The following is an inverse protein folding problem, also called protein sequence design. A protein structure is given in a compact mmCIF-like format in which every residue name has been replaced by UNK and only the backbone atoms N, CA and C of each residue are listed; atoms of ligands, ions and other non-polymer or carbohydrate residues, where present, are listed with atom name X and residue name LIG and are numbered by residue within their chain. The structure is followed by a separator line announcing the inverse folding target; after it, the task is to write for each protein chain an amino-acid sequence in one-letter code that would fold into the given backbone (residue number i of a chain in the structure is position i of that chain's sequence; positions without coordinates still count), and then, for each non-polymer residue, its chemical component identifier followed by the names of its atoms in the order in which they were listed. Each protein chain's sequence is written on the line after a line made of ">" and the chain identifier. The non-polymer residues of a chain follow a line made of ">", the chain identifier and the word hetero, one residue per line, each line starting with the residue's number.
data_IF_032731882655
#
_entry.id   IF_032731882655
#
_cell.length_a   1.000
_cell.length_b   1.000
_cell.length_c   1.000
_cell.angle_alpha   90.00
_cell.angle_beta   90.00
_cell.angle_gamma   90.00
#
_symmetry.space_group_name_H-M   'P 1'
#
loop_
_entity.id
_entity.type
_entity.pdbx_description
1 polymer ?
#
# COMPACT_ATOMS: atom_id res chain seq x y z
N UNK A 1 -11.87 14.60 29.74
CA UNK A 1 -12.08 13.28 29.07
C UNK A 1 -11.19 14.09 27.57
N UNK A 2 -10.21 13.58 27.11
CA UNK A 2 -9.36 13.49 25.51
C UNK A 2 -10.45 13.63 24.79
N UNK A 3 -10.49 14.27 23.86
CA UNK A 3 -11.58 14.15 22.37
C UNK A 3 -10.66 13.73 20.97
N UNK A 4 -11.12 12.47 20.82
CA UNK A 4 -9.87 12.29 19.93
C UNK A 4 -11.22 12.12 18.59
N UNK A 5 -10.48 12.82 17.37
CA UNK A 5 -11.03 13.54 16.07
C UNK A 5 -10.17 12.36 15.00
N UNK A 6 -10.92 11.91 13.42
CA UNK A 6 -10.49 11.61 12.50
C UNK A 6 -10.37 13.41 11.70
N UNK A 7 -9.11 13.31 10.65
CA UNK A 7 -9.19 14.83 10.54
C UNK A 7 -8.70 14.68 8.82
N UNK A 8 -8.09 13.32 8.42
CA UNK A 8 -8.14 12.84 7.07
C UNK A 8 -8.51 11.45 6.90
N UNK A 9 -8.70 11.07 5.49
CA UNK A 9 -8.64 9.88 5.10
C UNK A 9 -8.55 9.40 3.73
N UNK A 10 -7.78 8.21 3.44
CA UNK A 10 -7.25 8.09 2.31
C UNK A 10 -7.39 6.61 1.94
N UNK A 11 -7.49 5.96 1.14
CA UNK A 11 -7.64 4.44 0.58
C UNK A 11 -7.82 4.35 -0.72
N UNK A 12 -7.06 2.93 -0.39
CA UNK A 12 -6.85 2.24 -1.75
C UNK A 12 -6.98 0.99 -2.07
N UNK A 13 -8.48 0.46 -2.85
CA UNK A 13 -8.89 -1.20 -2.62
C UNK A 13 -9.68 -0.79 -4.08
N UNK A 14 -9.90 -2.67 -4.19
CA UNK A 14 -10.91 -2.91 -5.52
C UNK A 14 -12.02 -2.29 -5.84
N UNK A 15 -12.45 -1.58 -5.14
CA UNK A 15 -13.77 -0.44 -5.33
C UNK A 15 -13.29 1.28 -5.99
N UNK A 16 -12.02 1.67 -5.30
CA UNK A 16 -11.13 2.44 -5.49
C UNK A 16 -10.16 3.10 -5.12
N UNK A 17 -9.35 3.96 -5.52
CA UNK A 17 -7.80 3.98 -5.17
C UNK A 17 -7.83 5.55 -4.56
N UNK A 18 -9.22 6.19 -4.50
CA UNK A 18 -9.40 7.34 -3.53
C UNK A 18 -10.60 7.48 -3.01
N UNK A 19 -10.91 7.67 -1.30
CA UNK A 19 -12.07 8.05 -0.80
C UNK A 19 -13.64 8.20 -1.60
N UNK A 20 -13.41 9.27 -2.30
CA UNK A 20 -13.98 9.81 -3.49
C UNK A 20 -14.99 8.34 -4.30
N UNK A 21 -14.14 8.32 -5.32
CA UNK A 21 -14.27 6.88 -5.90
C UNK A 21 -14.74 5.66 -5.46
N UNK A 22 -14.00 5.55 -4.48
CA UNK A 22 -14.21 4.31 -3.23
C UNK A 22 -16.32 4.16 -2.76
N UNK A 23 -16.13 6.03 -2.23
CA UNK A 23 -17.71 6.16 -1.68
C UNK A 23 -18.70 6.11 -2.87
N UNK A 24 -18.63 6.85 -4.08
CA UNK A 24 -19.32 6.59 -5.17
C UNK A 24 -19.72 5.09 -5.90
N UNK A 25 -18.77 4.35 -5.61
CA UNK A 25 -18.59 2.81 -6.09
C UNK A 25 -19.30 1.72 -5.14
N UNK A 26 -19.12 2.42 -4.14
CA UNK A 26 -20.19 1.96 -2.58
C UNK A 26 -21.50 2.14 -3.16
N UNK A 27 -21.74 3.20 -3.22
CA UNK A 27 -23.67 4.05 -3.52
C UNK A 27 -24.24 3.67 -4.45
N UNK A 28 -23.06 2.59 -6.03
CA UNK A 28 -23.59 2.31 -6.88
C UNK A 28 -23.78 1.22 -7.05
N UNK A 29 -23.54 0.32 -5.52
CA UNK A 29 -23.46 -1.10 -5.52
C UNK A 29 -22.62 -1.51 -6.44
N UNK A 30 -21.58 -1.26 -6.85
CA UNK A 30 -20.55 -1.97 -7.25
C UNK A 30 -20.09 -2.92 -7.01
N UNK A 31 -19.47 -4.10 -7.23
CA UNK A 31 -18.20 -5.40 -6.82
C UNK A 31 -17.24 -4.62 -7.30
N UNK A 32 -16.14 -5.20 -6.09
CA UNK A 32 -14.78 -4.94 -5.93
C UNK A 32 -14.58 -6.66 -6.27
N UNK A 33 -15.12 -7.52 -6.23
CA UNK A 33 -14.79 -8.91 -6.27
C UNK A 33 -14.21 -9.51 -8.16
N UNK A 34 -13.74 -10.01 -8.02
CA UNK A 34 -13.42 -10.20 -9.44
C UNK A 34 -12.68 -12.00 -9.69
N UNK A 35 -12.93 -12.52 -10.87
CA UNK A 35 -12.11 -13.59 -11.38
C UNK A 35 -10.38 -13.31 -11.10
N UNK A 36 -10.03 -14.26 -10.76
CA UNK A 36 -8.03 -13.97 -10.05
C UNK A 36 -7.74 -14.04 -12.13
N UNK A 37 -6.44 -13.17 -12.43
CA UNK A 37 -6.48 -12.97 -13.61
C UNK A 37 -4.76 -13.17 -13.85
N UNK A 38 -3.97 -13.13 -12.47
CA UNK A 38 -2.79 -12.74 -12.25
C UNK A 38 -2.13 -14.42 -12.48
N UNK A 39 -2.89 -15.38 -12.10
CA UNK A 39 -2.22 -16.85 -12.46
C UNK A 39 -3.37 -18.10 -12.87
N UNK A 40 -2.62 -18.83 -13.26
CA UNK A 40 -3.54 -20.48 -13.33
C UNK A 40 -3.97 -20.63 -11.87
N UNK A 41 -5.54 -20.69 -12.30
CA UNK A 41 -6.28 -21.22 -10.89
C UNK A 41 -6.80 -22.61 -10.71
N UNK A 42 -6.75 -23.18 -12.85
CA UNK A 42 -7.47 -24.32 -12.88
C UNK A 42 -7.28 -25.60 -11.46
N UNK A 43 -6.27 -25.52 -10.85
CA UNK A 43 -6.31 -26.29 -9.29
C UNK A 43 -6.51 -25.89 -8.27
N UNK A 44 -6.89 -24.65 -8.46
CA UNK A 44 -7.49 -23.62 -7.23
C UNK A 44 -8.93 -24.32 -6.75
N UNK A 45 -9.51 -24.29 -5.44
CA UNK A 45 -10.55 -24.34 -5.37
C UNK A 45 -11.49 -22.80 -5.08
N UNK A 46 -10.67 -21.59 -4.76
CA UNK A 46 -11.00 -19.99 -5.08
C UNK A 46 -10.22 -19.62 -5.95
N UNK A 47 -11.62 -18.67 -7.00
CA UNK A 47 -11.30 -18.27 -8.03
C UNK A 47 -11.27 -16.85 -8.06
N UNK A 48 -11.93 -16.04 -6.72
CA UNK A 48 -12.33 -15.19 -6.93
C UNK A 48 -11.62 -14.49 -5.82
N UNK A 49 -11.11 -12.98 -6.56
CA UNK A 49 -10.39 -12.04 -5.58
C UNK A 49 -10.96 -10.58 -5.51
N UNK A 50 -10.46 -9.94 -4.39
CA UNK A 50 -10.42 -8.24 -4.26
C UNK A 50 -9.29 -8.27 -4.63
N UNK A 51 -9.04 -7.36 -5.66
CA UNK A 51 -7.49 -7.38 -6.31
C UNK A 51 -7.84 -5.34 -6.78
N UNK A 52 -6.89 -4.51 -6.41
CA UNK A 52 -6.40 -3.38 -6.55
C UNK A 52 -5.91 -3.65 -8.15
N UNK A 53 -6.74 -3.16 -9.60
CA UNK A 53 -6.27 -2.96 -10.38
C UNK A 53 -6.07 -1.97 -11.16
N UNK A 54 -5.26 -1.78 -12.12
CA UNK A 54 -4.73 -0.34 -12.65
C UNK A 54 -4.73 0.62 -12.00
N UNK A 55 -3.42 0.24 -11.01
CA UNK A 55 -3.10 1.49 -9.57
C UNK A 55 -1.79 1.86 -10.37
N UNK A 56 -1.66 2.93 -10.10
CA UNK A 56 -0.73 4.01 -11.10
C UNK A 56 -0.49 4.83 -8.89
N UNK A 57 0.78 4.77 -8.42
CA UNK A 57 0.97 5.54 -7.93
C UNK A 57 1.91 6.33 -7.55
N UNK A 58 2.30 7.34 -9.43
CA UNK A 58 3.04 7.89 -9.65
C UNK A 58 2.41 9.59 -9.01
N UNK A 59 1.36 9.71 -8.97
CA UNK A 59 0.35 11.07 -8.01
C UNK A 59 1.46 10.96 -7.09
N UNK A 60 1.62 10.21 -5.83
CA UNK A 60 1.50 10.42 -5.20
C UNK A 60 3.62 9.75 -4.38
N UNK A 61 3.80 9.25 -5.35
CA UNK A 61 5.51 8.56 -5.11
C UNK A 61 6.05 8.79 -6.37
N UNK A 62 7.39 9.32 -6.23
CA UNK A 62 8.48 9.48 -7.56
C UNK A 62 8.78 8.01 -7.99
N UNK A 63 8.71 7.87 -9.29
CA UNK A 63 8.62 6.70 -9.88
C UNK A 63 10.03 5.77 -9.88
N UNK A 64 10.85 6.46 -9.85
CA UNK A 64 12.10 5.94 -8.78
C UNK A 64 12.08 5.32 -7.62
N UNK A 65 11.55 5.51 -7.15
CA UNK A 65 11.57 5.52 -5.37
C UNK A 65 10.29 4.30 -5.46
N UNK A 66 9.10 4.29 -6.19
CA UNK A 66 8.00 3.45 -6.18
C UNK A 66 8.46 2.04 -6.69
N UNK A 67 10.02 2.09 -7.69
CA UNK A 67 10.35 0.60 -7.90
C UNK A 67 11.41 0.14 -6.69
N UNK A 68 11.42 0.64 -5.42
CA UNK A 68 12.17 -0.12 -4.62
C UNK A 68 11.05 -0.41 -3.29
N UNK A 69 9.61 -0.11 -3.59
CA UNK A 69 8.84 -0.30 -2.51
C UNK A 69 7.91 -1.51 -3.58
N UNK A 70 7.62 -2.56 -2.55
CA UNK A 70 6.34 -3.48 -2.77
C UNK A 70 5.40 -2.74 -3.19
N UNK A 71 3.83 -3.18 -3.59
CA UNK A 71 2.60 -2.75 -3.67
C UNK A 71 1.92 -2.29 -2.51
N UNK A 72 2.44 -3.09 -1.56
CA UNK A 72 1.67 -2.55 0.07
C UNK A 72 2.15 -1.65 0.39
N UNK A 73 3.40 -1.34 0.50
CA UNK A 73 4.15 0.13 0.68
C UNK A 73 3.26 1.11 0.05
N UNK A 74 3.27 1.34 -1.51
CA UNK A 74 2.81 1.76 -2.16
C UNK A 74 1.45 2.30 -1.80
N UNK A 75 0.53 1.46 -1.49
CA UNK A 75 -0.69 1.72 -1.30
C UNK A 75 -0.75 2.16 0.70
N UNK A 76 -0.09 2.16 1.33
CA UNK A 76 0.06 2.69 2.33
C UNK A 76 0.37 3.91 2.22
N UNK A 77 1.51 4.53 0.83
CA UNK A 77 1.98 5.67 1.44
C UNK A 77 1.26 6.73 0.31
N UNK A 78 0.52 5.99 -0.79
CA UNK A 78 -0.73 6.53 -1.15
C UNK A 78 -1.82 7.31 -0.44
N UNK A 79 -2.39 6.50 0.46
CA UNK A 79 -3.29 6.19 1.30
C UNK A 79 -2.67 7.31 2.32
N UNK A 80 -1.57 7.14 3.19
CA UNK A 80 -1.43 8.52 4.22
C UNK A 80 -1.14 9.29 3.26
N UNK A 81 -0.79 10.45 2.40
CA UNK A 81 -0.42 11.17 1.43
C UNK A 81 -2.22 11.55 1.23
N UNK A 82 -2.99 10.71 0.83
CA UNK A 82 -4.74 11.11 0.15
C UNK A 82 -5.19 12.09 1.97
N UNK A 83 -4.82 11.01 2.85
CA UNK A 83 -5.18 11.15 4.55
C UNK A 83 -4.89 12.43 4.81
N UNK A 84 -3.70 12.95 4.48
CA UNK A 84 -3.12 14.19 4.65
C UNK A 84 -3.15 15.59 3.92
N UNK A 85 -3.64 15.15 2.60
CA UNK A 85 -4.55 16.39 2.02
C UNK A 85 -5.48 16.57 2.08
N UNK A 86 -6.56 15.89 2.75
CA UNK A 86 -7.45 15.52 2.63
C UNK A 86 -7.47 16.68 4.57
N UNK A 87 -6.50 16.05 5.13
CA UNK A 87 -6.76 16.80 6.27
C UNK A 87 -6.03 19.11 6.83
N UNK A 88 -5.76 18.85 5.41
CA UNK A 88 -5.55 20.49 5.03
C UNK A 88 -4.26 21.00 5.69
N UNK A 89 -3.30 19.78 6.16
CA UNK A 89 -2.52 20.80 7.37
C UNK A 89 -1.11 19.64 6.94
N UNK A 90 -0.35 20.25 6.80
CA UNK A 90 1.31 19.66 6.24
C UNK A 90 1.92 19.40 7.74
N UNK A 91 1.33 19.57 8.90
CA UNK A 91 1.85 19.08 10.46
C UNK A 91 3.18 19.53 10.77
N UNK A 92 3.56 20.61 10.24
CA UNK A 92 4.93 21.21 10.61
C UNK A 92 5.14 21.97 11.57
N UNK A 93 4.03 21.88 12.52
CA UNK A 93 4.09 22.52 14.20
C UNK A 93 3.44 21.41 15.16
N UNK A 94 3.36 20.52 14.50
CA UNK A 94 3.34 19.46 15.44
C UNK A 94 5.07 18.71 16.20
N UNK A 95 4.73 18.40 17.23
CA UNK A 95 6.18 18.02 18.08
C UNK A 95 6.12 16.85 17.30
N UNK A 96 7.00 15.99 16.33
CA UNK A 96 7.43 15.03 15.77
C UNK A 96 7.59 13.59 16.93
N UNK A 97 7.71 14.24 18.39
CA UNK A 97 7.38 13.02 19.03
C UNK A 97 6.43 12.40 19.67
N UNK A 98 5.31 13.32 19.42
CA UNK A 98 4.12 13.29 19.70
C UNK A 98 3.39 12.68 18.80
N UNK A 99 4.15 12.46 17.20
CA UNK A 99 3.34 11.98 16.56
C UNK A 99 3.54 10.57 15.92
N UNK A 100 3.27 9.83 15.34
CA UNK A 100 3.75 8.69 14.73
C UNK A 100 3.19 7.67 13.63
N UNK A 101 3.45 6.80 13.18
CA UNK A 101 2.39 6.01 12.13
C UNK A 101 2.78 4.81 12.63
N UNK A 102 0.95 3.96 12.43
CA UNK A 102 0.72 2.76 13.31
C UNK A 102 0.25 2.54 11.91
N UNK A 103 0.82 0.92 11.16
CA UNK A 103 0.00 0.26 10.07
C UNK A 103 0.14 -1.29 10.25
N UNK A 104 -1.31 -1.75 10.01
CA UNK A 104 -1.08 -3.03 10.44
C UNK A 104 -1.08 -3.84 8.87
N UNK A 105 -0.10 -4.81 8.74
CA UNK A 105 -0.03 -5.33 7.84
C UNK A 105 0.08 -7.19 7.81
N UNK A 106 -0.64 -7.40 7.14
CA UNK A 106 -1.46 -9.15 7.27
C UNK A 106 0.08 -9.88 6.95
N UNK A 107 1.18 -9.75 5.61
CA UNK A 107 2.10 -10.54 5.32
C UNK A 107 3.49 -9.55 4.79
N UNK A 108 2.93 -8.22 4.09
CA UNK A 108 4.05 -7.38 3.52
C UNK A 108 4.67 -8.05 2.17
N UNK A 109 5.68 -8.01 1.56
CA UNK A 109 5.85 -8.42 0.21
C UNK A 109 6.10 -9.46 -0.16
N UNK A 110 4.68 -10.66 -0.32
CA UNK A 110 4.63 -11.90 -0.66
C UNK A 110 5.23 -12.01 -2.01
N UNK A 111 4.70 -11.32 -3.16
CA UNK A 111 5.03 -11.59 -4.42
C UNK A 111 6.87 -10.91 -4.84
N UNK A 112 7.30 -10.49 -4.04
CA UNK A 112 8.92 -9.90 -3.67
C UNK A 112 9.63 -10.97 -3.13
N UNK A 113 8.82 -11.84 -1.96
CA UNK A 113 9.68 -13.07 -1.91
C UNK A 113 9.69 -14.38 -2.93
N UNK A 114 8.63 -13.99 -3.00
CA UNK A 114 8.20 -15.42 -4.23
C UNK A 114 9.52 -15.16 -5.01
N UNK A 115 9.39 -14.06 -6.02
CA UNK A 115 10.48 -13.31 -7.44
C UNK A 115 11.55 -13.77 -6.87
N UNK A 116 11.98 -12.97 -5.61
CA UNK A 116 13.68 -13.31 -4.81
C UNK A 116 13.76 -15.00 -4.91
N UNK A 117 12.78 -15.46 -4.40
CA UNK A 117 13.49 -16.96 -3.64
C UNK A 117 13.35 -17.50 -5.11
N UNK A 118 12.72 -17.84 -6.23
CA UNK A 118 12.76 -18.00 -7.50
C UNK A 118 13.79 -17.76 -8.32
N UNK A 119 14.47 -16.40 -7.99
CA UNK A 119 15.97 -16.05 -8.76
C UNK A 119 16.92 -16.71 -8.19
N UNK A 120 16.86 -16.97 -6.32
CA UNK A 120 18.06 -17.47 -6.02
C UNK A 120 18.28 -18.74 -5.95
N UNK A 121 16.60 -19.40 -6.59
CA UNK A 121 17.27 -21.02 -6.79
C UNK A 121 17.97 -21.15 -8.00
N UNK A 122 17.94 -19.96 -8.99
CA UNK A 122 18.46 -20.10 -10.49
C UNK A 122 19.98 -19.32 -10.41
N UNK A 123 19.93 -18.21 -10.11
CA UNK A 123 20.93 -17.06 -9.85
C UNK A 123 21.47 -16.49 -8.64
N UNK A 124 22.10 -16.89 -7.48
CA UNK A 124 22.09 -16.44 -6.18
C UNK A 124 22.28 -14.90 -5.93
N UNK A 125 23.53 -14.67 -6.30
CA UNK A 125 24.27 -13.43 -7.18
C UNK A 125 23.70 -12.24 -7.47
N UNK A 126 22.05 -12.80 -8.19
CA UNK A 126 21.40 -11.83 -9.17
C UNK A 126 20.20 -11.12 -7.66
N UNK A 127 19.83 -11.89 -7.18
CA UNK A 127 19.01 -11.40 -5.71
C UNK A 127 19.01 -9.51 -5.40
N UNK A 128 17.75 -9.11 -5.13
CA UNK A 128 17.82 -7.83 -4.81
C UNK A 128 18.78 -7.62 -3.72
N UNK A 129 19.31 -6.24 -3.32
CA UNK A 129 19.70 -5.74 -2.42
C UNK A 129 18.10 -4.92 -1.86
N UNK A 130 17.75 -4.56 -2.24
CA UNK A 130 16.06 -4.69 -2.00
C UNK A 130 15.03 -5.79 -1.65
N UNK A 131 15.34 -6.52 -1.62
CA UNK A 131 14.77 -7.48 -1.17
C UNK A 131 13.51 -7.37 0.32
N UNK A 132 14.56 -7.21 1.07
CA UNK A 132 14.56 -7.23 2.51
C UNK A 132 13.89 -6.08 3.09
N UNK A 133 14.18 -4.86 2.59
CA UNK A 133 13.01 -3.10 2.61
C UNK A 133 12.05 -3.85 2.03
N UNK A 134 11.75 -4.25 0.91
CA UNK A 134 10.53 -4.32 0.18
C UNK A 134 9.54 -5.59 0.59
N UNK A 135 9.99 -6.73 1.28
CA UNK A 135 9.30 -7.68 1.18
C UNK A 135 8.76 -7.71 3.58
N UNK A 136 9.93 -7.27 4.33
CA UNK A 136 9.54 -7.27 5.73
C UNK A 136 8.19 -6.41 5.66
N UNK A 137 7.07 -6.61 6.50
CA UNK A 137 6.25 -5.80 6.50
C UNK A 137 5.83 -3.96 7.32
N UNK A 138 6.85 -4.48 7.81
CA UNK A 138 6.85 -2.80 9.05
C UNK A 138 7.67 -1.94 7.81
N UNK A 139 8.19 -2.32 6.80
CA UNK A 139 8.11 -0.88 5.62
C UNK A 139 7.22 -0.38 5.01
N UNK A 140 5.88 -0.76 5.55
CA UNK A 140 5.02 -0.05 5.17
C UNK A 140 4.84 1.46 6.14
N UNK A 141 4.43 1.27 7.57
CA UNK A 141 4.85 1.87 8.29
C UNK A 141 6.50 3.04 8.36
N UNK A 142 7.49 2.19 8.36
CA UNK A 142 8.59 3.33 8.01
C UNK A 142 8.73 3.83 7.19
N UNK A 143 8.12 3.71 5.76
CA UNK A 143 8.31 4.54 4.31
C UNK A 143 7.05 5.74 4.89
N UNK A 144 5.97 5.26 4.99
CA UNK A 144 5.45 6.48 5.09
C UNK A 144 6.44 7.42 6.22
N UNK A 145 6.54 6.98 8.05
CA UNK A 145 6.80 7.81 8.63
C UNK A 145 8.26 8.89 8.12
N UNK A 146 9.30 7.96 6.93
CA UNK A 146 9.94 8.99 6.04
C UNK A 146 9.26 9.67 5.21
N UNK A 147 8.27 9.79 4.52
CA UNK A 147 7.55 10.63 3.58
C UNK A 147 6.97 12.08 4.18
N UNK A 148 6.47 11.41 6.02
CA UNK A 148 5.75 12.68 6.83
C UNK A 148 6.29 13.16 7.20
N UNK A 149 7.35 12.54 8.38
CA UNK A 149 8.08 13.15 9.30
C UNK A 149 7.64 12.67 10.48
N UNK A 150 6.47 11.58 10.45
CA UNK A 150 6.28 11.17 11.81
C UNK A 150 7.09 9.68 12.66
#
# INVERSE_FOLDING_TARGET
>A
MRRVVITGMGTVNPLGKNVEEFWENIKANKNGLSYVDQFDTENFPVKIVGAVKDFDCTEYIDKKEAKRMDRFTQFAVCSAKQALKMAGSDFKDVDPFKAGVIIGVGIGGLNMTEKEVTKFNEKPDKVSVFFIPMMIGNMAAGTVAMHTGF
#
